data_IF_821565856593
#
_entry.id   IF_821565856593
#
_cell.length_a   1.000
_cell.length_b   1.000
_cell.length_c   1.000
_cell.angle_alpha   90.00
_cell.angle_beta   90.00
_cell.angle_gamma   90.00
#
_symmetry.space_group_name_H-M   'P 1'
#
loop_
_entity.id
_entity.type
_entity.pdbx_description
1 polymer ?
#
# COMPACT_ATOMS: atom_id res chain seq x y z
N UNK A 1 -8.35 -6.81 -60.19
CA UNK A 1 -7.28 -5.74 -59.21
C UNK A 1 -7.67 -5.96 -57.91
N UNK A 2 -6.35 -5.85 -57.45
CA UNK A 2 -5.87 -5.62 -56.15
C UNK A 2 -6.54 -4.69 -55.04
N UNK A 3 -7.09 -4.60 -54.16
CA UNK A 3 -7.10 -3.98 -52.98
C UNK A 3 -5.65 -3.58 -52.53
N UNK A 4 -5.40 -2.48 -51.99
CA UNK A 4 -4.10 -1.88 -51.36
C UNK A 4 -4.50 -2.60 -49.88
N UNK A 5 -3.43 -3.31 -49.15
CA UNK A 5 -3.69 -3.56 -47.97
C UNK A 5 -3.16 -2.08 -47.34
N UNK A 6 -4.00 -1.41 -46.16
CA UNK A 6 -3.75 -0.38 -45.19
C UNK A 6 -2.65 -0.85 -44.04
N UNK A 7 -1.59 -0.40 -44.10
CA UNK A 7 -1.14 -0.41 -42.57
C UNK A 7 -1.76 -0.18 -41.34
N UNK A 8 -1.28 -1.50 -40.53
CA UNK A 8 -1.88 -1.33 -39.25
C UNK A 8 -1.67 -0.28 -38.61
N UNK A 9 -1.80 0.80 -38.35
CA UNK A 9 -1.55 1.81 -37.45
C UNK A 9 -2.16 1.05 -36.23
N UNK A 10 -0.51 1.04 -35.35
CA UNK A 10 -0.77 0.55 -33.97
C UNK A 10 -1.10 1.83 -33.28
N UNK A 11 -2.32 2.08 -33.25
CA UNK A 11 -3.10 3.00 -32.03
C UNK A 11 -1.87 2.89 -30.83
N UNK A 12 -1.94 4.03 -30.30
CA UNK A 12 -0.85 4.27 -29.47
C UNK A 12 -1.94 3.58 -28.15
N UNK A 13 -1.17 2.40 -27.26
CA UNK A 13 -2.21 1.81 -26.26
C UNK A 13 -2.76 2.53 -25.78
N UNK A 14 -4.03 2.79 -25.88
CA UNK A 14 -5.33 3.33 -25.02
C UNK A 14 -5.30 3.16 -23.26
N UNK A 15 -4.63 4.16 -23.21
CA UNK A 15 -4.49 4.25 -21.28
C UNK A 15 -5.26 3.63 -20.77
N UNK A 16 -5.46 2.17 -19.46
CA UNK A 16 -6.88 1.65 -19.24
C UNK A 16 -6.63 1.98 -17.70
N UNK A 17 -7.14 3.17 -16.72
CA UNK A 17 -6.80 3.08 -15.28
C UNK A 17 -7.46 1.91 -14.72
N UNK A 18 -6.82 1.50 -13.49
CA UNK A 18 -7.47 0.42 -12.61
C UNK A 18 -7.60 1.26 -11.32
N UNK A 19 -8.44 1.03 -10.88
CA UNK A 19 -9.01 1.70 -9.47
C UNK A 19 -7.90 1.26 -8.68
N UNK A 20 -7.25 -0.02 -8.31
CA UNK A 20 -6.82 -0.86 -7.29
C UNK A 20 -5.28 -0.54 -7.64
N UNK A 21 -4.62 0.43 -8.43
CA UNK A 21 -3.36 0.27 -8.94
C UNK A 21 -2.75 1.95 -8.54
N UNK A 22 -2.00 2.59 -7.54
CA UNK A 22 -1.92 4.14 -7.30
C UNK A 22 -1.24 4.49 -8.81
N UNK A 23 -0.49 3.71 -9.41
CA UNK A 23 0.50 4.44 -10.60
C UNK A 23 -0.54 4.92 -11.36
N UNK A 24 -1.68 4.34 -11.57
CA UNK A 24 -2.65 4.42 -12.50
C UNK A 24 -3.67 5.65 -12.09
N UNK A 25 -4.10 5.60 -10.82
CA UNK A 25 -4.87 6.45 -10.36
C UNK A 25 -4.18 7.94 -10.34
N UNK A 26 -3.02 8.27 -10.04
CA UNK A 26 -2.08 9.46 -10.20
C UNK A 26 -1.57 9.69 -11.33
N UNK A 27 -1.87 9.06 -12.63
CA UNK A 27 -1.58 9.77 -13.67
C UNK A 27 -3.07 9.59 -14.65
N UNK A 28 -4.25 9.37 -14.49
CA UNK A 28 -5.50 9.82 -14.37
C UNK A 28 -5.69 11.67 -13.68
N UNK A 29 -5.20 11.48 -12.66
CA UNK A 29 -5.82 12.85 -11.86
C UNK A 29 -4.45 13.87 -12.71
N UNK A 30 -3.29 13.49 -13.62
CA UNK A 30 -2.49 14.42 -14.45
C UNK A 30 -3.28 14.62 -15.67
N UNK A 31 -3.60 13.78 -16.13
CA UNK A 31 -4.02 13.70 -17.61
C UNK A 31 -5.33 14.94 -17.44
N UNK A 32 -6.03 14.78 -16.45
CA UNK A 32 -7.33 15.27 -16.03
C UNK A 32 -7.01 16.83 -15.63
N UNK A 33 -5.78 17.06 -15.32
CA UNK A 33 -5.13 18.44 -14.60
C UNK A 33 -4.57 19.38 -15.97
N UNK A 34 -3.93 18.31 -16.56
CA UNK A 34 -2.87 18.91 -17.84
C UNK A 34 -3.22 18.55 -19.26
N UNK A 35 -3.81 19.11 -20.06
CA UNK A 35 -4.21 18.74 -21.41
C UNK A 35 -3.38 18.76 -22.64
N UNK A 36 -1.61 18.96 -21.91
CA UNK A 36 -0.74 18.84 -22.82
C UNK A 36 0.28 17.48 -22.24
N UNK A 37 -0.54 16.84 -21.70
CA UNK A 37 -0.08 15.60 -20.86
C UNK A 37 -0.97 14.23 -21.44
N UNK A 38 -0.41 13.89 -22.32
CA UNK A 38 -0.88 12.59 -23.55
C UNK A 38 -0.70 11.58 -23.21
N UNK A 39 -1.35 10.96 -23.57
CA UNK A 39 -1.38 8.68 -23.12
C UNK A 39 -0.50 8.33 -23.44
N UNK A 40 0.37 8.98 -24.37
CA UNK A 40 1.95 8.70 -24.93
C UNK A 40 2.88 8.82 -23.42
N UNK A 41 2.83 10.02 -23.15
CA UNK A 41 3.65 10.43 -22.04
C UNK A 41 3.44 9.62 -20.56
N UNK A 42 1.72 9.02 -20.33
CA UNK A 42 1.22 8.20 -19.39
C UNK A 42 1.95 7.18 -19.19
N UNK A 43 2.17 6.29 -20.22
CA UNK A 43 2.33 5.07 -20.73
C UNK A 43 4.45 4.94 -20.52
N UNK A 44 4.83 6.13 -20.59
CA UNK A 44 6.09 5.99 -20.88
C UNK A 44 6.62 6.21 -19.37
N UNK A 45 5.82 7.29 -18.32
CA UNK A 45 5.80 7.29 -17.15
C UNK A 45 6.10 6.02 -16.33
N UNK A 46 4.86 5.51 -16.72
CA UNK A 46 4.12 4.36 -15.50
C UNK A 46 5.39 3.07 -15.89
N UNK A 47 5.63 2.87 -17.06
CA UNK A 47 6.81 2.18 -17.45
C UNK A 47 8.08 2.29 -16.59
N UNK A 48 8.74 3.53 -16.60
CA UNK A 48 9.81 3.58 -15.49
C UNK A 48 9.70 3.74 -14.79
N UNK A 49 8.19 4.38 -13.82
CA UNK A 49 8.05 4.25 -12.52
C UNK A 49 8.31 2.51 -11.97
N UNK A 50 7.36 2.32 -12.87
CA UNK A 50 7.44 0.19 -12.50
C UNK A 50 8.78 -0.14 -12.73
N UNK A 51 9.89 -0.26 -13.53
CA UNK A 51 11.01 0.02 -13.46
C UNK A 51 11.80 0.04 -12.56
N UNK A 52 11.74 1.16 -11.92
CA UNK A 52 12.46 1.91 -11.04
C UNK A 52 12.11 1.47 -9.33
N UNK A 53 10.36 1.28 -9.13
CA UNK A 53 9.84 0.62 -8.07
C UNK A 53 9.31 -0.31 -8.11
N UNK A 54 8.95 -0.98 -8.70
CA UNK A 54 8.07 -1.95 -9.11
C UNK A 54 8.64 -3.31 -9.26
N UNK A 55 9.81 -3.80 -8.85
CA UNK A 55 10.98 -4.72 -8.43
C UNK A 55 10.86 -5.30 -7.88
N UNK A 56 10.72 -4.82 -6.26
CA UNK A 56 10.63 -5.29 -4.92
C UNK A 56 9.35 -5.10 -4.22
N UNK A 57 8.90 -6.92 -3.74
CA UNK A 57 8.01 -6.27 -2.49
C UNK A 57 8.08 -5.63 -1.51
N UNK A 58 7.67 -4.44 -1.24
CA UNK A 58 7.26 -3.97 -0.27
C UNK A 58 6.76 -4.54 1.25
N UNK A 59 6.92 -4.61 1.77
CA UNK A 59 6.55 -5.35 2.90
C UNK A 59 5.78 -4.23 3.76
N UNK A 60 4.27 -4.19 3.30
CA UNK A 60 3.79 -3.09 4.31
C UNK A 60 3.43 -3.58 5.40
N UNK A 61 4.00 -3.15 6.85
CA UNK A 61 3.34 -3.42 7.92
C UNK A 61 1.78 -3.07 8.03
N UNK A 62 0.68 -4.10 8.21
CA UNK A 62 -0.48 -3.59 8.43
C UNK A 62 -0.14 -2.91 9.72
N UNK A 63 -0.63 -1.82 10.00
CA UNK A 63 -0.47 -1.33 11.80
C UNK A 63 -1.91 -1.91 12.14
N UNK A 64 -1.63 -2.81 12.99
CA UNK A 64 -2.23 -3.96 13.71
C UNK A 64 -3.43 -3.00 15.08
N UNK A 65 -4.26 -1.91 14.21
CA UNK A 65 -5.04 -1.30 15.40
C UNK A 65 -5.51 -1.92 16.16
N UNK A 66 -5.85 -3.08 16.14
CA UNK A 66 -6.53 -3.86 17.46
C UNK A 66 -5.73 -3.90 18.89
N UNK A 67 -3.81 -4.29 18.07
CA UNK A 67 -3.03 -4.64 18.79
C UNK A 67 -2.42 -4.08 19.24
N UNK A 68 -2.28 -2.82 18.53
CA UNK A 68 -1.43 -1.25 19.34
C UNK A 68 -2.33 -0.82 20.58
N UNK A 69 -3.71 -0.95 20.22
CA UNK A 69 -4.19 -0.17 21.69
C UNK A 69 -4.24 -1.43 22.84
N UNK A 70 -4.82 -2.39 22.44
CA UNK A 70 -4.39 -3.32 23.58
C UNK A 70 -2.75 -3.55 24.32
N UNK A 71 -1.91 -3.29 23.26
CA UNK A 71 -0.85 -3.21 23.84
C UNK A 71 -0.46 -2.00 24.42
N UNK A 72 -0.97 -0.97 24.08
CA UNK A 72 -1.22 0.63 24.86
C UNK A 72 -1.18 0.48 26.09
N UNK A 73 -2.71 -0.37 26.55
CA UNK A 73 -3.20 -0.14 27.62
C UNK A 73 -2.49 -1.33 28.56
N UNK A 74 -2.08 -1.97 28.31
CA UNK A 74 -1.30 -2.71 28.70
C UNK A 74 0.16 -2.22 29.61
N UNK A 75 0.65 -1.26 28.67
CA UNK A 75 1.87 -0.76 29.16
C UNK A 75 1.20 0.70 30.21
N UNK A 76 0.49 0.79 30.24
CA UNK A 76 0.24 1.97 30.82
C UNK A 76 -0.71 1.65 32.07
N UNK A 77 -1.08 0.23 32.26
CA UNK A 77 -1.63 -0.18 33.74
C UNK A 77 -0.39 -0.94 34.28
N UNK A 78 0.62 -1.39 33.41
CA UNK A 78 1.95 -1.85 33.82
C UNK A 78 2.96 -0.57 34.75
N UNK A 79 2.84 0.20 34.03
CA UNK A 79 3.37 1.67 34.20
C UNK A 79 2.76 2.45 35.98
N UNK A 80 1.14 2.04 35.70
CA UNK A 80 0.28 2.56 37.16
C UNK A 80 0.68 1.74 38.18
N UNK A 81 1.66 0.66 37.97
CA UNK A 81 1.86 -0.61 39.36
C UNK A 81 0.96 -1.66 39.37
N UNK A 82 0.08 -1.92 38.03
CA UNK A 82 -0.31 -3.32 37.94
C UNK A 82 0.33 -4.59 37.93
N UNK A 83 0.26 -5.38 39.20
CA UNK A 83 0.57 -6.50 39.10
C UNK A 83 0.29 -7.99 37.74
N UNK A 84 1.31 -8.22 37.07
CA UNK A 84 1.69 -8.95 35.85
C UNK A 84 0.22 -9.71 35.93
N UNK A 85 0.42 -10.95 37.05
CA UNK A 85 -1.05 -11.93 37.47
C UNK A 85 -2.01 -11.40 37.11
N UNK A 86 -2.54 -9.65 37.15
CA UNK A 86 -3.88 -9.37 37.10
C UNK A 86 -4.01 -8.72 36.01
N UNK A 87 -2.81 -8.45 35.35
CA UNK A 87 -3.08 -8.00 33.99
C UNK A 87 -2.83 -9.01 32.73
N UNK A 88 -2.83 -10.76 33.13
CA UNK A 88 -2.32 -11.75 32.83
C UNK A 88 -4.15 -11.78 32.52
N UNK A 89 -4.87 -12.09 33.38
CA UNK A 89 -6.23 -12.44 33.70
C UNK A 89 -7.17 -11.33 33.08
N UNK A 90 -7.05 -9.96 33.15
CA UNK A 90 -7.46 -9.16 32.29
C UNK A 90 -7.60 -8.92 30.82
N UNK A 91 -6.38 -9.18 30.67
CA UNK A 91 -6.04 -9.16 29.04
C UNK A 91 -5.94 -10.42 27.90
N UNK A 92 -6.39 -11.58 29.02
CA UNK A 92 -5.99 -13.05 28.33
C UNK A 92 -5.10 -13.34 27.74
N UNK A 93 -3.70 -12.65 28.31
CA UNK A 93 -2.33 -13.22 28.12
C UNK A 93 -1.11 -13.53 28.72
N UNK A 94 -0.48 -14.70 28.04
CA UNK A 94 0.14 -15.52 28.84
C UNK A 94 1.61 -14.08 29.47
N UNK A 95 2.34 -14.81 30.69
CA UNK A 95 2.94 -14.12 31.05
C UNK A 95 4.18 -13.73 29.91
N UNK A 96 4.80 -14.26 29.21
CA UNK A 96 5.99 -14.54 28.38
C UNK A 96 5.38 -13.22 27.35
N UNK A 97 4.02 -13.29 26.92
CA UNK A 97 3.52 -12.28 26.19
C UNK A 97 3.35 -11.02 26.51
N UNK A 98 3.18 -10.98 27.99
CA UNK A 98 3.21 -9.71 29.13
C UNK A 98 4.29 -9.28 28.64
N UNK A 99 5.49 -9.79 28.69
CA UNK A 99 6.64 -9.37 29.35
C UNK A 99 7.10 -8.76 27.71
N UNK A 100 7.20 -10.29 26.68
CA UNK A 100 7.34 -9.20 25.13
C UNK A 100 6.36 -7.77 25.07
N UNK A 101 5.66 -7.47 25.19
CA UNK A 101 4.52 -6.62 25.11
C UNK A 101 5.04 -5.18 25.93
N UNK A 102 5.50 -5.88 27.06
CA UNK A 102 6.32 -4.38 28.06
C UNK A 102 7.94 -4.21 27.74
N UNK A 103 8.56 -5.12 27.19
CA UNK A 103 9.83 -4.49 26.62
C UNK A 103 9.90 -4.36 24.99
N UNK A 104 9.12 -4.81 24.59
CA UNK A 104 8.60 -3.84 22.62
C UNK A 104 8.63 -2.54 22.82
#
# INVERSE_FOLDING_TARGET
>A
MQQPILPIECLPAAYSPSATDIIHDLLSQVLAMAPSFTAELAAQVEREAREKWGGDRVYVQRKGGTLSHRNAAIKREYQAGERIALLSRRHGLGPSRLWEIINS
#
